data_IF_705958937017
#
_entry.id   IF_705958937017
#
_cell.length_a   1.000
_cell.length_b   1.000
_cell.length_c   1.000
_cell.angle_alpha   90.00
_cell.angle_beta   90.00
_cell.angle_gamma   90.00
#
_symmetry.space_group_name_H-M   'P 1'
#
loop_
_entity.id
_entity.type
_entity.pdbx_description
1 polymer ?
#
# COMPACT_ATOMS: atom_id res chain seq x y z
N UNK A 1 -21.66 -29.45 -27.15
CA UNK A 1 -20.12 -29.77 -26.70
C UNK A 1 -20.07 -28.52 -25.80
N UNK A 2 -20.21 -28.90 -24.03
CA UNK A 2 -19.85 -27.81 -23.21
C UNK A 2 -18.37 -27.67 -23.17
N UNK A 3 -17.72 -26.35 -23.93
CA UNK A 3 -16.47 -25.87 -23.69
C UNK A 3 -15.98 -25.52 -22.21
N UNK A 4 -16.05 -26.52 -21.10
CA UNK A 4 -16.06 -26.05 -19.64
C UNK A 4 -14.32 -25.59 -19.86
N UNK A 5 -14.94 -23.88 -19.62
CA UNK A 5 -13.65 -23.10 -19.22
C UNK A 5 -12.90 -23.72 -18.14
N UNK A 6 -11.90 -23.51 -18.10
CA UNK A 6 -11.23 -24.33 -16.68
C UNK A 6 -11.70 -22.86 -15.84
N UNK A 7 -12.25 -22.75 -14.65
CA UNK A 7 -12.61 -21.45 -13.62
C UNK A 7 -11.31 -21.32 -13.05
N UNK A 8 -10.08 -20.89 -13.39
CA UNK A 8 -8.75 -20.50 -12.76
C UNK A 8 -9.29 -20.07 -11.27
N UNK A 9 -8.94 -20.86 -10.73
CA UNK A 9 -8.96 -20.89 -9.25
C UNK A 9 -7.88 -20.15 -8.16
N UNK A 10 -7.81 -19.38 -7.64
CA UNK A 10 -6.90 -18.29 -7.12
C UNK A 10 -6.53 -19.81 -6.48
N UNK A 11 -5.13 -19.66 -5.81
CA UNK A 11 -4.23 -20.58 -5.32
C UNK A 11 -3.78 -19.89 -3.85
N UNK A 12 -3.38 -20.49 -3.06
CA UNK A 12 -2.49 -19.86 -1.63
C UNK A 12 -0.94 -20.94 -1.56
N UNK A 13 -0.32 -19.86 -1.45
CA UNK A 13 1.30 -20.54 -1.10
C UNK A 13 1.63 -20.05 0.27
N UNK A 14 2.05 -20.50 0.98
CA UNK A 14 3.51 -20.34 1.99
C UNK A 14 4.55 -19.92 1.85
N UNK A 15 4.92 -19.01 1.93
CA UNK A 15 6.48 -18.05 1.96
C UNK A 15 7.10 -19.17 2.48
N UNK A 16 9.03 -19.23 2.41
CA UNK A 16 9.91 -19.83 2.93
C UNK A 16 9.90 -18.70 4.45
N UNK A 17 9.89 -19.22 5.90
CA UNK A 17 10.58 -18.30 6.68
C UNK A 17 11.29 -17.10 6.68
N UNK A 18 11.30 -15.92 7.37
CA UNK A 18 12.11 -15.17 7.36
C UNK A 18 11.92 -14.35 8.90
N UNK A 19 12.69 -13.75 9.07
CA UNK A 19 13.26 -12.53 10.59
C UNK A 19 12.13 -11.78 10.02
N UNK A 20 10.99 -11.29 11.25
CA UNK A 20 9.73 -10.43 11.43
C UNK A 20 9.98 -9.55 11.35
N UNK A 21 9.90 -8.30 10.70
CA UNK A 21 10.12 -7.39 10.68
C UNK A 21 9.75 -6.18 11.73
N UNK A 22 8.72 -6.83 12.54
CA UNK A 22 8.09 -5.94 13.98
C UNK A 22 8.43 -7.07 15.01
N UNK A 23 8.85 -7.83 15.19
CA UNK A 23 8.73 -8.86 16.58
C UNK A 23 10.69 -9.04 16.39
N UNK A 24 11.56 -8.76 16.79
CA UNK A 24 13.09 -9.30 16.99
C UNK A 24 12.89 -10.70 17.86
N UNK A 25 13.61 -11.21 17.00
CA UNK A 25 14.02 -12.70 17.30
C UNK A 25 12.74 -13.80 17.23
N UNK A 26 11.29 -13.26 16.37
CA UNK A 26 10.42 -14.06 15.78
C UNK A 26 10.68 -14.53 14.47
N UNK A 27 10.37 -15.39 13.93
CA UNK A 27 10.15 -15.89 12.56
C UNK A 27 8.55 -15.59 11.83
N UNK A 28 8.64 -15.07 11.02
CA UNK A 28 7.69 -14.85 10.26
C UNK A 28 7.41 -15.90 8.64
N UNK A 29 5.98 -15.65 8.38
CA UNK A 29 5.58 -16.50 6.97
C UNK A 29 4.20 -15.60 6.25
N UNK A 30 4.55 -15.35 4.93
CA UNK A 30 3.22 -14.77 4.48
C UNK A 30 2.18 -16.04 3.95
N UNK A 31 1.10 -15.92 3.56
CA UNK A 31 0.42 -16.73 2.19
C UNK A 31 0.23 -15.59 1.57
N UNK A 32 0.55 -15.63 0.00
CA UNK A 32 0.49 -15.57 -1.12
C UNK A 32 -0.85 -15.86 -2.07
N UNK A 33 -1.28 -14.75 -2.54
CA UNK A 33 -2.40 -15.42 -3.67
C UNK A 33 -1.87 -15.27 -4.68
N UNK A 34 -2.17 -16.45 -5.35
CA UNK A 34 -1.26 -16.63 -6.87
C UNK A 34 -2.40 -17.30 -8.12
N UNK A 35 -2.30 -16.85 -9.02
CA UNK A 35 -1.83 -16.15 -10.17
C UNK A 35 -2.34 -14.34 -10.02
N UNK A 36 -1.38 -13.53 -9.86
CA UNK A 36 -1.58 -11.97 -9.87
C UNK A 36 -2.46 -11.44 -10.89
N UNK A 37 -2.82 -12.02 -12.09
CA UNK A 37 -3.72 -11.69 -13.29
C UNK A 37 -5.25 -12.15 -12.96
N UNK A 38 -5.05 -13.19 -11.79
CA UNK A 38 -6.23 -13.25 -11.23
C UNK A 38 -7.13 -12.30 -10.68
N UNK A 39 -6.05 -11.96 -9.89
CA UNK A 39 -6.59 -11.37 -8.98
C UNK A 39 -7.14 -9.43 -9.51
N UNK A 40 -8.45 -9.54 -9.59
CA UNK A 40 -9.40 -8.43 -10.30
C UNK A 40 -9.58 -7.71 -9.12
N UNK A 41 -10.21 -6.72 -9.29
CA UNK A 41 -11.06 -5.44 -8.14
C UNK A 41 -11.68 -6.01 -7.46
N UNK A 42 -12.29 -6.75 -7.91
CA UNK A 42 -13.70 -7.80 -7.13
C UNK A 42 -13.17 -9.02 -6.28
N UNK A 43 -11.83 -9.46 -6.85
CA UNK A 43 -10.93 -11.06 -5.62
C UNK A 43 -10.62 -9.88 -5.32
N UNK A 44 -9.99 -8.76 -5.26
CA UNK A 44 -9.02 -8.30 -3.60
C UNK A 44 -10.10 -7.66 -2.99
N UNK A 45 -11.18 -7.01 -3.52
CA UNK A 45 -12.54 -6.70 -2.37
C UNK A 45 -12.67 -7.91 -1.36
N UNK A 46 -12.50 -9.06 -1.55
CA UNK A 46 -12.43 -10.37 -0.97
C UNK A 46 -11.54 -10.68 -0.05
N UNK A 47 -10.56 -10.91 -0.67
CA UNK A 47 -9.28 -10.91 0.11
C UNK A 47 -9.09 -9.71 0.96
N UNK A 48 -8.79 -8.36 0.87
CA UNK A 48 -8.71 -7.65 1.43
C UNK A 48 -9.51 -8.09 2.91
N UNK A 49 -10.72 -8.53 3.22
CA UNK A 49 -11.49 -8.42 4.57
C UNK A 49 -11.08 -10.13 4.84
N UNK A 50 -10.41 -10.66 4.59
CA UNK A 50 -9.30 -11.59 4.99
C UNK A 50 -8.11 -11.33 5.31
N UNK A 51 -7.63 -9.65 5.67
CA UNK A 51 -6.29 -9.59 5.78
C UNK A 51 -5.30 -9.60 4.94
N UNK A 52 -5.35 -9.58 3.50
CA UNK A 52 -4.44 -9.93 2.72
C UNK A 52 -4.53 -7.88 2.47
N UNK A 53 -3.38 -7.96 2.15
CA UNK A 53 -2.64 -6.61 1.71
C UNK A 53 -1.39 -6.51 0.09
N UNK A 54 -1.77 -5.78 -0.38
CA UNK A 54 -0.93 -5.73 -1.85
C UNK A 54 0.19 -5.03 -1.88
N UNK A 55 1.09 -4.98 -2.84
CA UNK A 55 2.25 -4.57 -3.34
C UNK A 55 2.58 -4.77 -4.42
N UNK A 56 3.03 -3.62 -5.35
CA UNK A 56 2.66 -3.81 -7.11
C UNK A 56 1.70 -5.31 -7.33
N UNK A 57 2.41 -6.05 -7.98
CA UNK A 57 0.56 -7.00 -8.31
C UNK A 57 1.24 -8.58 -6.76
N UNK A 58 1.84 -8.29 -5.74
CA UNK A 58 2.04 -9.41 -5.05
C UNK A 58 0.76 -9.31 -4.33
N UNK A 59 -0.07 -10.31 -4.00
CA UNK A 59 -0.98 -10.03 -2.90
C UNK A 59 -0.78 -11.10 -1.76
N UNK A 60 -0.59 -10.51 -0.04
CA UNK A 60 -0.26 -11.84 0.79
C UNK A 60 -0.97 -11.13 1.65
N UNK A 61 -0.52 -11.59 2.96
CA UNK A 61 -1.20 -11.63 3.92
C UNK A 61 -0.07 -12.45 5.12
N UNK A 62 0.22 -11.91 6.40
CA UNK A 62 1.04 -12.95 7.39
C UNK A 62 0.28 -14.02 7.51
N UNK A 63 0.94 -15.33 7.81
CA UNK A 63 0.54 -16.20 8.30
C UNK A 63 1.38 -17.09 9.22
N UNK A 64 1.86 -16.52 10.22
CA UNK A 64 2.55 -17.17 11.00
C UNK A 64 2.34 -18.31 11.89
N UNK A 65 3.28 -19.56 11.66
CA UNK A 65 3.28 -20.87 12.33
C UNK A 65 2.49 -20.33 13.96
N UNK A 66 3.11 -19.56 15.05
CA UNK A 66 2.97 -19.52 16.35
C UNK A 66 3.26 -18.30 16.83
N UNK A 67 2.12 -17.08 15.69
CA UNK A 67 1.74 -15.71 16.08
C UNK A 67 1.00 -15.55 15.16
N UNK A 68 0.23 -14.25 15.95
CA UNK A 68 -1.10 -13.24 15.32
C UNK A 68 -0.97 -11.89 15.60
N UNK A 69 0.29 -11.52 16.17
CA UNK A 69 0.38 -10.26 16.61
C UNK A 69 0.22 -9.14 15.30
N UNK A 70 -0.09 -9.91 14.07
CA UNK A 70 0.03 -8.49 12.74
C UNK A 70 -1.78 -8.65 12.79
N UNK A 71 -2.53 -7.71 13.09
CA UNK A 71 -3.82 -7.34 12.95
C UNK A 71 -3.93 -6.38 12.06
N UNK A 72 -4.41 -6.60 10.98
CA UNK A 72 -5.07 -5.93 9.98
C UNK A 72 -6.48 -4.22 10.74
N UNK A 73 -6.19 -3.22 10.59
CA UNK A 73 -6.32 -2.04 10.89
C UNK A 73 -7.66 -1.47 9.97
N UNK A 74 -9.03 -1.44 10.21
CA UNK A 74 -10.19 -0.65 10.13
C UNK A 74 -10.64 0.41 10.85
N UNK A 75 -10.80 1.33 10.30
CA UNK A 75 -11.58 2.79 10.50
C UNK A 75 -12.98 2.83 9.87
N UNK A 76 -13.92 2.84 10.77
CA UNK A 76 -15.47 3.10 10.57
C UNK A 76 -15.35 4.23 10.25
N UNK A 77 -15.95 5.23 9.16
CA UNK A 77 -15.63 7.10 8.92
C UNK A 77 -16.36 7.30 9.86
N UNK A 78 -17.80 6.71 9.72
CA UNK A 78 -19.03 7.49 9.95
C UNK A 78 -18.77 7.65 11.58
N UNK A 79 -17.82 6.76 12.69
CA UNK A 79 -17.78 6.49 14.20
C UNK A 79 -16.19 7.41 13.90
N UNK A 80 -15.81 7.76 13.32
CA UNK A 80 -14.74 8.82 13.02
C UNK A 80 -14.55 10.33 13.73
N UNK A 81 -14.06 10.33 15.24
CA UNK A 81 -13.64 11.55 15.95
C UNK A 81 -12.52 12.40 16.38
N UNK A 82 -12.06 12.84 15.62
CA UNK A 82 -10.73 13.82 15.29
C UNK A 82 -10.51 13.69 16.86
N UNK A 83 -9.06 13.27 17.04
CA UNK A 83 -8.37 13.47 18.41
C UNK A 83 -7.68 14.82 18.97
N UNK A 84 -7.64 15.08 19.98
CA UNK A 84 -6.59 16.70 20.16
C UNK A 84 -5.52 16.32 19.08
N UNK A 85 -4.37 15.80 18.88
CA UNK A 85 -3.47 15.80 17.84
C UNK A 85 -4.21 15.87 16.45
N UNK A 86 -4.60 15.01 16.07
CA UNK A 86 -5.46 15.01 14.89
C UNK A 86 -6.14 16.51 14.49
N UNK A 87 -6.85 17.03 15.49
CA UNK A 87 -7.08 18.28 15.13
C UNK A 87 -5.98 19.27 14.98
N UNK A 88 -5.38 19.41 15.81
CA UNK A 88 -3.79 20.29 15.38
C UNK A 88 -3.18 20.01 14.31
N UNK A 89 -2.87 18.49 13.82
CA UNK A 89 -2.42 18.46 12.18
C UNK A 89 -3.53 19.09 11.47
N UNK A 90 -4.86 19.02 11.26
CA UNK A 90 -6.16 19.33 10.33
C UNK A 90 -5.54 21.15 10.15
N UNK A 91 -5.57 21.76 11.75
CA UNK A 91 -4.93 22.98 11.39
C UNK A 91 -3.66 23.90 10.81
N UNK A 92 -2.96 22.79 11.44
CA UNK A 92 -1.19 22.84 11.02
C UNK A 92 -1.47 22.89 9.37
N UNK A 93 -1.77 21.97 8.82
CA UNK A 93 -1.62 21.49 7.22
C UNK A 93 -2.92 22.02 6.81
N UNK A 94 -3.91 23.05 7.27
CA UNK A 94 -5.45 23.43 6.87
C UNK A 94 -5.41 24.42 5.18
N UNK A 95 -3.77 24.50 4.78
CA UNK A 95 -3.55 25.16 3.26
C UNK A 95 -3.12 24.11 2.56
N UNK A 96 -3.29 22.75 2.90
CA UNK A 96 -2.39 21.87 2.06
C UNK A 96 -3.63 21.57 1.19
N UNK A 97 -3.67 21.20 -0.12
CA UNK A 97 -4.09 20.87 -1.35
C UNK A 97 -4.40 19.46 -1.23
N UNK A 98 -5.11 18.83 -2.36
CA UNK A 98 -5.30 17.41 -3.05
C UNK A 98 -5.37 17.49 -4.23
N UNK A 99 -5.11 16.44 -5.36
CA UNK A 99 -5.76 16.22 -6.15
C UNK A 99 -5.25 14.77 -6.24
N UNK A 100 -6.51 13.61 -6.68
CA UNK A 100 -6.66 12.51 -6.99
C UNK A 100 -6.43 12.19 -8.70
N UNK A 101 -5.05 11.35 -8.72
CA UNK A 101 -5.07 11.37 -10.47
C UNK A 101 -4.80 9.40 -10.47
N UNK A 102 -5.61 9.18 -11.83
CA UNK A 102 -4.85 8.02 -12.14
C UNK A 102 -3.66 7.66 -11.93
N UNK A 103 -3.62 6.23 -12.04
CA UNK A 103 -2.22 5.15 -11.58
C UNK A 103 -1.35 5.59 -12.37
N UNK A 104 -0.82 6.12 -12.64
CA UNK A 104 0.63 6.48 -13.68
C UNK A 104 2.11 7.23 -13.15
N UNK A 105 2.88 7.49 -14.17
CA UNK A 105 4.37 7.82 -13.76
C UNK A 105 3.91 9.26 -13.82
N UNK A 106 4.69 9.87 -13.47
CA UNK A 106 5.10 10.96 -12.88
C UNK A 106 6.54 11.55 -12.55
N UNK A 107 7.39 12.06 -13.07
CA UNK A 107 9.02 12.45 -12.34
C UNK A 107 9.17 13.00 -11.08
N UNK A 108 7.99 14.24 -11.01
CA UNK A 108 8.24 15.11 -9.71
C UNK A 108 8.04 13.90 -8.45
N UNK A 109 7.04 12.86 -8.64
CA UNK A 109 6.38 12.10 -7.43
C UNK A 109 7.96 11.04 -7.28
N UNK A 110 8.49 10.45 -9.02
CA UNK A 110 9.28 9.52 -8.39
C UNK A 110 10.70 10.29 -7.96
N UNK A 111 10.93 11.19 -8.40
CA UNK A 111 12.32 12.20 -7.63
C UNK A 111 11.87 12.70 -6.00
N UNK A 112 10.36 12.75 -5.30
CA UNK A 112 10.15 12.20 -4.53
C UNK A 112 9.90 10.92 -3.34
N UNK A 113 9.99 10.05 -4.22
CA UNK A 113 10.10 8.68 -3.81
C UNK A 113 11.35 8.71 -3.61
N UNK A 114 12.39 8.76 -4.49
CA UNK A 114 14.17 8.57 -3.61
C UNK A 114 14.52 9.18 -2.52
N UNK A 115 14.07 10.67 -2.84
CA UNK A 115 14.58 11.56 -1.37
C UNK A 115 13.92 10.93 -0.43
N UNK A 116 12.71 10.52 -0.48
CA UNK A 116 11.92 10.10 0.69
C UNK A 116 12.42 8.60 1.01
N UNK A 117 13.07 7.90 0.64
CA UNK A 117 13.57 6.20 0.47
C UNK A 117 15.09 6.23 0.77
N UNK A 118 16.02 7.49 0.72
CA UNK A 118 17.62 7.91 1.01
C UNK A 118 17.26 7.74 2.23
N UNK A 119 16.51 8.79 2.54
CA UNK A 119 16.09 9.54 3.98
C UNK A 119 15.85 8.57 5.11
N UNK A 120 14.58 8.38 4.66
CA UNK A 120 14.05 7.37 5.91
C UNK A 120 14.40 6.02 5.77
N UNK A 121 14.69 5.45 4.91
CA UNK A 121 14.88 3.61 4.57
C UNK A 121 16.58 3.49 4.05
N UNK A 122 17.82 4.12 4.71
CA UNK A 122 18.91 4.09 4.12
C UNK A 122 19.29 2.44 4.81
N UNK A 123 19.70 1.56 3.38
CA UNK A 123 19.92 0.02 3.80
C UNK A 123 18.57 -0.70 3.73
N UNK A 124 17.47 -0.45 3.53
CA UNK A 124 16.13 -0.74 3.30
C UNK A 124 16.25 -1.73 2.10
N UNK A 125 16.67 -1.62 0.90
CA UNK A 125 16.95 -2.12 -0.01
C UNK A 125 16.42 -1.73 -1.31
N UNK A 126 14.99 -0.73 -1.00
CA UNK A 126 14.50 0.48 -1.83
C UNK A 126 15.39 2.25 -2.03
N UNK A 127 15.93 1.89 -1.30
CA UNK A 127 17.14 3.20 -1.62
C UNK A 127 17.43 3.18 -2.43
N UNK A 128 17.93 2.62 -3.35
CA UNK A 128 18.67 2.34 -4.35
C UNK A 128 17.49 1.78 -6.00
N UNK A 129 16.38 2.61 -5.20
CA UNK A 129 15.23 1.99 -6.63
C UNK A 129 15.43 2.90 -8.15
N UNK A 130 15.56 2.13 -9.42
CA UNK A 130 15.38 2.71 -10.30
C UNK A 130 13.85 3.17 -10.70
N UNK A 131 13.67 3.95 -11.69
CA UNK A 131 12.26 4.05 -12.11
C UNK A 131 11.09 2.68 -12.49
N UNK A 132 12.11 1.81 -12.59
CA UNK A 132 11.40 0.40 -13.67
C UNK A 132 11.15 0.06 -12.06
N UNK A 133 11.76 -0.52 -10.94
CA UNK A 133 11.91 -0.71 -9.81
C UNK A 133 10.57 0.10 -8.92
N UNK A 134 10.18 1.17 -9.22
CA UNK A 134 9.24 2.37 -8.60
C UNK A 134 7.60 1.37 -9.24
N UNK A 135 7.98 1.50 -10.65
CA UNK A 135 7.11 1.05 -11.78
C UNK A 135 6.20 0.08 -11.07
N UNK A 136 6.97 -0.93 -10.99
CA UNK A 136 6.60 -2.27 -10.71
C UNK A 136 5.90 -2.43 -9.31
N UNK A 137 6.77 -1.57 -7.95
CA UNK A 137 5.83 -1.91 -6.70
C UNK A 137 4.83 -0.75 -6.53
N UNK A 138 4.50 0.33 -7.38
CA UNK A 138 4.11 1.55 -6.95
C UNK A 138 2.75 1.64 -7.71
N UNK A 139 3.30 1.32 -9.51
CA UNK A 139 2.23 1.51 -10.71
C UNK A 139 1.54 -0.17 -11.51
N UNK A 140 1.96 -0.97 -10.71
CA UNK A 140 1.42 -1.94 -11.58
C UNK A 140 0.44 -2.42 -10.20
N UNK A 141 -0.80 -2.69 -10.56
CA UNK A 141 -2.07 -2.91 -10.18
C UNK A 141 -2.98 -3.78 -11.05
N UNK A 142 -3.91 -4.84 -10.20
CA UNK A 142 -5.05 -5.19 -11.17
C UNK A 142 -6.25 -4.96 -10.41
N UNK A 143 -6.07 -3.84 -9.37
CA UNK A 143 -6.90 -3.11 -8.68
C UNK A 143 -7.56 -1.41 -8.95
N UNK A 144 -8.34 -1.12 -8.39
CA UNK A 144 -8.79 0.31 -8.77
C UNK A 144 -8.10 1.41 -7.77
N UNK A 145 -7.22 1.74 -8.28
CA UNK A 145 -5.98 2.37 -7.47
C UNK A 145 -5.72 3.85 -8.15
N UNK A 146 -5.44 4.66 -7.15
CA UNK A 146 -5.52 6.49 -7.23
C UNK A 146 -4.54 6.62 -7.40
N UNK A 147 -3.94 7.15 -7.37
CA UNK A 147 -2.86 8.52 -6.21
C UNK A 147 -3.34 9.57 -5.76
N UNK A 148 -2.83 10.00 -4.94
CA UNK A 148 -3.72 11.25 -4.39
C UNK A 148 -2.27 11.76 -3.86
N UNK A 149 -1.77 13.19 -5.05
CA UNK A 149 -0.91 13.97 -4.55
C UNK A 149 -1.59 14.92 -3.31
N UNK A 150 -0.66 15.64 -2.83
CA UNK A 150 -0.71 16.44 -1.93
C UNK A 150 0.67 17.67 -1.41
N UNK A 151 -0.40 19.08 -2.10
CA UNK A 151 0.74 20.40 -2.47
C UNK A 151 0.31 21.50 -1.42
N UNK A 152 1.60 22.04 -1.10
CA UNK A 152 2.04 23.10 -0.28
C UNK A 152 1.88 24.22 -1.31
N UNK A 153 1.38 25.47 -1.14
CA UNK A 153 1.99 26.28 -2.48
C UNK A 153 2.68 26.12 -3.55
N UNK A 154 1.59 25.27 -4.28
CA UNK A 154 2.26 24.62 -5.24
C UNK A 154 3.28 23.37 -5.52
N UNK A 155 3.76 23.17 -4.27
CA UNK A 155 4.99 22.20 -4.29
C UNK A 155 4.46 20.98 -3.64
N UNK A 156 4.94 20.20 -4.19
CA UNK A 156 4.63 18.53 -4.26
C UNK A 156 5.09 18.03 -2.79
N UNK A 157 4.58 17.87 -1.74
CA UNK A 157 5.03 17.58 -0.20
C UNK A 157 4.59 16.16 0.37
N UNK A 158 3.39 15.23 -0.73
CA UNK A 158 3.74 13.94 -0.18
C UNK A 158 2.40 13.32 -1.48
N UNK A 159 2.82 11.74 -1.84
CA UNK A 159 1.96 11.02 -2.56
C UNK A 159 1.53 9.77 -1.76
N UNK A 160 0.05 9.57 -2.36
CA UNK A 160 -0.44 8.17 -1.27
C UNK A 160 -1.20 7.39 -2.20
N UNK A 161 -0.85 6.04 -2.65
CA UNK A 161 -1.47 5.30 -3.54
C UNK A 161 -3.04 4.84 -2.46
N UNK A 162 -3.86 4.60 -3.45
CA UNK A 162 -5.07 4.42 -2.30
C UNK A 162 -5.88 3.26 -3.23
N UNK A 163 -5.78 2.20 -2.73
CA UNK A 163 -6.97 1.60 -3.48
C UNK A 163 -8.49 1.66 -2.90
N UNK A 164 -9.30 1.52 -3.99
CA UNK A 164 -10.93 1.63 -3.93
C UNK A 164 -11.25 0.41 -4.05
N UNK A 165 -12.03 -0.36 -3.06
CA UNK A 165 -12.58 -1.48 -2.48
C UNK A 165 -13.97 -1.42 -2.52
N UNK A 166 -14.79 -2.64 -2.69
CA UNK A 166 -16.71 -2.26 -2.72
C UNK A 166 -17.32 -1.53 -1.26
N UNK A 167 -16.53 -1.72 -0.25
CA UNK A 167 -16.68 -1.15 1.17
C UNK A 167 -15.75 -0.55 1.84
N UNK A 168 -14.87 0.31 1.01
CA UNK A 168 -14.25 1.32 1.48
C UNK A 168 -12.83 1.98 1.15
N UNK A 169 -11.95 2.04 1.20
CA UNK A 169 -10.39 3.07 0.68
C UNK A 169 -9.48 2.44 1.25
N UNK A 170 -8.20 1.43 0.91
CA UNK A 170 -6.85 1.30 1.64
C UNK A 170 -6.18 1.91 1.16
N UNK A 171 -5.31 2.27 2.34
CA UNK A 171 -3.94 3.00 1.96
C UNK A 171 -2.82 2.04 1.77
N UNK A 172 -2.57 1.74 0.34
CA UNK A 172 -1.42 1.31 -0.17
C UNK A 172 -0.15 1.40 0.26
N UNK A 173 0.82 2.82 -0.21
CA UNK A 173 2.03 2.99 0.30
C UNK A 173 1.80 4.38 0.36
N UNK A 174 2.87 5.63 0.85
CA UNK A 174 2.63 6.73 1.03
C UNK A 174 3.99 7.23 1.52
N UNK A 175 4.64 8.41 0.67
CA UNK A 175 5.77 8.57 0.46
C UNK A 175 5.77 10.45 0.52
N UNK A 176 6.41 11.18 1.46
CA UNK A 176 6.44 12.36 1.52
C UNK A 176 7.90 13.24 1.48
N UNK A 177 7.53 14.62 1.79
CA UNK A 177 8.52 15.05 1.34
C UNK A 177 9.75 14.90 3.32
N UNK A 178 10.72 14.13 3.33
CA UNK A 178 11.43 13.87 4.43
C UNK A 178 11.73 15.13 4.82
N UNK A 179 12.25 16.30 5.01
CA UNK A 179 12.95 17.56 4.70
C UNK A 179 12.16 18.45 6.19
N UNK A 180 10.72 18.15 5.64
CA UNK A 180 9.61 18.72 6.81
C UNK A 180 9.34 18.46 7.65
N UNK A 181 9.86 19.06 8.65
CA UNK A 181 9.14 18.84 10.12
C UNK A 181 7.81 18.70 10.17
N UNK A 182 7.13 17.87 11.29
CA UNK A 182 6.01 18.05 11.34
C UNK A 182 5.42 18.98 12.74
#
# INVERSE_FOLDING_TARGET
MLNDFPAHKLQFYLTSAYSCSYLQGRMARSQVATPSHLITAEAYSELIQLGFRRSGAYVYRPLCDRCRACVPVRLIVDEFEANRTQRRAAKRHGQMTYHMLPLRFEQEHFDLYRRYQSQRHPGGGMDQDDQQQYRQFLLESGVSTNLVEFRENDVLRMVSLVDVVDNGLSAVYTFFDPEIES
#
